data_IF_134179177835
#
_entry.id   IF_134179177835
#
_cell.length_a   1.000
_cell.length_b   1.000
_cell.length_c   1.000
_cell.angle_alpha   90.00
_cell.angle_beta   90.00
_cell.angle_gamma   90.00
#
_symmetry.space_group_name_H-M   'P 1'
#
loop_
_entity.id
_entity.type
_entity.pdbx_description
1 polymer ?
#
# COMPACT_ATOMS: atom_id res chain seq x y z
N UNK A 1 11.04 -8.15 -8.77
CA UNK A 1 10.18 -7.98 -7.43
C UNK A 1 9.65 -5.95 -7.54
N UNK A 2 10.82 -4.74 -8.51
CA UNK A 2 10.48 -3.80 -8.16
C UNK A 2 8.66 -3.62 -8.65
N UNK A 3 8.09 -4.46 -9.40
CA UNK A 3 6.47 -4.20 -9.51
C UNK A 3 5.47 -4.34 -8.62
N UNK A 4 6.31 -4.94 -7.60
CA UNK A 4 5.70 -5.84 -7.12
C UNK A 4 5.68 -5.26 -6.09
N UNK A 5 6.70 -4.26 -5.58
CA UNK A 5 6.85 -2.77 -4.65
C UNK A 5 5.68 -1.64 -5.05
N UNK A 6 6.03 -1.19 -6.49
CA UNK A 6 5.69 -0.31 -6.85
C UNK A 6 4.07 -0.37 -7.36
N UNK A 7 2.93 -1.46 -7.22
CA UNK A 7 1.58 -2.18 -6.87
C UNK A 7 1.47 -1.91 -5.17
N UNK A 8 1.93 -2.65 -4.68
CA UNK A 8 2.33 -2.52 -2.65
C UNK A 8 2.05 -0.54 -2.34
N UNK A 9 3.08 0.19 -3.06
CA UNK A 9 3.02 1.30 -3.03
C UNK A 9 2.01 2.22 -2.84
N UNK A 10 1.32 2.03 -4.53
CA UNK A 10 -0.13 2.07 -4.56
C UNK A 10 -1.44 1.68 -4.14
N UNK A 11 -1.62 0.67 -3.57
CA UNK A 11 -2.29 -0.30 -2.72
C UNK A 11 -2.19 0.95 -1.51
N UNK A 12 -1.17 0.92 -1.03
CA UNK A 12 -1.10 1.66 0.29
C UNK A 12 -1.64 2.96 0.28
N UNK A 13 -1.56 4.00 -0.93
CA UNK A 13 -1.72 5.18 -1.39
C UNK A 13 -3.02 5.53 -1.50
N UNK A 14 -3.65 4.57 -2.83
CA UNK A 14 -5.30 4.42 -2.67
C UNK A 14 -5.81 4.36 -1.99
N UNK A 15 -5.20 3.32 -0.73
CA UNK A 15 -6.38 3.22 0.19
C UNK A 15 -6.23 4.00 1.11
N UNK A 16 -5.74 4.62 1.36
CA UNK A 16 -4.91 5.96 1.86
C UNK A 16 -6.21 7.31 1.88
N UNK A 17 -6.25 7.21 0.89
CA UNK A 17 -7.04 8.43 -0.13
C UNK A 17 -8.74 7.96 0.17
N UNK A 18 -8.76 7.20 -0.24
CA UNK A 18 -10.18 6.06 -0.35
C UNK A 18 -10.77 6.83 1.25
N UNK A 19 -9.85 6.21 2.37
CA UNK A 19 -10.51 5.97 3.43
C UNK A 19 -11.08 7.40 3.94
N UNK A 20 -10.47 8.38 3.65
CA UNK A 20 -11.15 10.15 3.78
C UNK A 20 -11.98 10.36 3.26
N UNK A 21 -12.90 9.44 2.53
CA UNK A 21 -14.09 8.97 1.94
C UNK A 21 -15.05 8.43 2.49
N UNK A 22 -14.68 7.55 3.41
CA UNK A 22 -15.40 6.21 4.24
C UNK A 22 -15.53 5.37 2.81
N UNK A 23 -14.45 5.13 1.62
CA UNK A 23 -14.90 4.02 1.20
C UNK A 23 -13.43 3.08 1.49
N UNK A 24 -13.58 1.66 0.44
CA UNK A 24 -12.10 0.53 0.79
C UNK A 24 -12.30 0.12 -0.70
N UNK A 25 -10.77 0.06 -0.73
CA UNK A 25 -10.37 -1.12 -2.01
C UNK A 25 -11.10 -2.42 -1.27
N UNK A 26 -12.21 -2.92 -1.95
CA UNK A 26 -12.07 -4.29 -1.79
C UNK A 26 -11.13 -5.33 -1.20
N UNK A 27 -10.08 -5.26 -1.99
CA UNK A 27 -9.15 -6.43 -1.52
C UNK A 27 -8.58 -6.01 0.16
N UNK A 28 -8.89 -4.45 0.18
CA UNK A 28 -8.49 -4.42 1.19
C UNK A 28 -9.49 -3.96 2.44
N UNK A 29 -10.33 -4.36 2.70
CA UNK A 29 -11.65 -4.19 3.54
C UNK A 29 -11.30 -4.47 4.82
N UNK A 30 -10.76 -5.78 4.73
CA UNK A 30 -10.37 -6.63 6.01
C UNK A 30 -9.13 -5.54 6.44
N UNK A 31 -8.40 -4.59 6.39
CA UNK A 31 -7.42 -4.10 7.40
C UNK A 31 -8.36 -3.14 8.03
N UNK A 32 -9.69 -2.56 7.51
CA UNK A 32 -10.85 -1.70 8.09
C UNK A 32 -11.56 -2.86 9.68
N UNK A 33 -11.17 -3.93 9.62
CA UNK A 33 -11.53 -4.74 10.46
C UNK A 33 -11.15 -4.41 12.41
N UNK A 34 -9.45 -4.13 11.96
CA UNK A 34 -8.69 -4.07 13.02
C UNK A 34 -8.82 -2.47 13.58
N UNK A 35 -9.76 -1.82 12.98
CA UNK A 35 -9.99 -0.48 13.45
C UNK A 35 -9.70 0.62 13.08
N UNK A 36 -9.66 1.74 13.05
CA UNK A 36 -8.93 2.65 12.47
C UNK A 36 -7.63 3.32 12.73
N UNK A 37 -6.80 3.10 14.21
CA UNK A 37 -5.61 3.28 14.00
C UNK A 37 -4.78 2.18 13.87
N UNK A 38 -4.85 0.97 13.41
CA UNK A 38 -4.34 -0.28 13.32
C UNK A 38 -4.52 -0.24 11.37
N UNK A 39 -5.69 0.29 10.76
CA UNK A 39 -5.70 0.21 9.63
C UNK A 39 -5.18 1.04 9.04
N UNK A 40 -4.49 2.79 9.64
CA UNK A 40 -3.72 3.35 9.01
C UNK A 40 -2.19 3.00 9.21
N UNK A 41 -1.91 2.21 10.26
CA UNK A 41 -0.35 1.38 10.42
C UNK A 41 -0.37 0.33 9.11
N UNK A 42 -0.91 0.31 8.33
CA UNK A 42 -1.20 -0.96 8.08
C UNK A 42 -0.56 -0.21 6.65
N UNK A 43 -1.56 0.29 6.10
CA UNK A 43 -1.91 1.71 4.91
C UNK A 43 -0.30 2.06 4.99
N UNK A 44 -0.20 2.36 5.71
CA UNK A 44 1.51 3.36 5.61
C UNK A 44 2.62 2.14 5.51
N UNK A 45 2.41 1.34 6.17
CA UNK A 45 3.28 -0.13 5.88
C UNK A 45 3.36 -0.32 4.30
N UNK A 46 2.83 -0.80 3.75
CA UNK A 46 2.43 -0.59 2.39
C UNK A 46 2.89 0.68 1.57
N UNK A 47 2.64 1.91 2.52
CA UNK A 47 3.10 2.78 1.22
C UNK A 47 5.05 2.61 1.63
N UNK A 48 5.38 2.79 2.81
CA UNK A 48 6.66 2.67 3.00
C UNK A 48 7.50 0.86 2.67
N UNK A 49 6.89 0.06 2.84
CA UNK A 49 7.47 -1.20 2.47
C UNK A 49 7.00 -1.23 0.79
N UNK A 50 6.28 -1.25 -0.21
CA UNK A 50 6.34 -0.76 -1.78
C UNK A 50 7.15 0.23 -1.97
N UNK A 51 7.53 1.10 -1.45
CA UNK A 51 8.45 2.53 -1.76
C UNK A 51 10.22 2.06 -1.34
N UNK A 52 10.47 1.47 -0.28
CA UNK A 52 11.62 0.73 -0.39
C UNK A 52 11.94 -0.49 -1.37
N UNK A 53 10.67 -1.13 -1.30
CA UNK A 53 10.97 -2.69 -2.11
C UNK A 53 11.31 -1.97 -3.93
N UNK A 54 10.34 -1.02 -4.00
CA UNK A 54 10.63 -0.20 -5.90
C UNK A 54 12.12 0.22 -5.54
N UNK A 55 12.69 0.91 -4.74
CA UNK A 55 13.80 1.32 -5.10
C UNK A 55 15.03 0.74 -5.05
N UNK A 56 15.07 -0.67 -4.39
CA UNK A 56 15.81 -1.59 -3.76
C UNK A 56 16.07 -2.16 -5.18
N UNK A 57 14.48 -2.60 -5.50
CA UNK A 57 14.35 -3.51 -6.59
C UNK A 57 13.26 -2.98 -7.92
N UNK A 58 13.56 -1.83 -8.22
CA UNK A 58 12.54 -1.73 -9.36
C UNK A 58 13.95 -1.44 -10.79
N UNK A 59 15.00 -1.21 -10.79
CA UNK A 59 16.30 -0.99 -11.47
C UNK A 59 16.69 -2.53 -11.96
N UNK A 60 16.47 -3.39 -11.24
CA UNK A 60 16.60 -4.90 -11.75
C UNK A 60 15.05 -5.26 -12.66
N UNK A 61 14.99 -4.77 -13.79
CA UNK A 61 13.44 -4.93 -14.38
C UNK A 61 13.13 -3.98 -15.50
N UNK A 62 14.86 -3.17 -16.04
CA UNK A 62 15.12 -2.53 -17.24
C UNK A 62 16.22 -3.47 -18.14
N UNK A 63 16.68 -4.20 -17.10
CA UNK A 63 18.13 -5.02 -18.55
C UNK A 63 17.24 -6.51 -19.11
#
# INVERSE_FOLDING_TARGET
MGKLGMLLFFFGLASSILSFFNYNLRVLVWIDLWGTTMGWIIRIGFIVGGGILFMLFGRDSEE
#
